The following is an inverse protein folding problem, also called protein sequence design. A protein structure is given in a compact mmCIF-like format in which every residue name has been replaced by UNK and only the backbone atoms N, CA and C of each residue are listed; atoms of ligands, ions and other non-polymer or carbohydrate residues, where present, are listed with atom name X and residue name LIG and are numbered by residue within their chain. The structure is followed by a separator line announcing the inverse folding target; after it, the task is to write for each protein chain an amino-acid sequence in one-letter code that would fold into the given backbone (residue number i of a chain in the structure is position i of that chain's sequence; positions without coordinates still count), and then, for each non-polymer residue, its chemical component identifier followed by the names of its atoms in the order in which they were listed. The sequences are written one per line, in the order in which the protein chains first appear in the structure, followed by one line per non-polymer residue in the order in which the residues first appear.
data_IF_857896733894
#
_entry.id   IF_857896733894
#
_cell.length_a   1.000
_cell.length_b   1.000
_cell.length_c   1.000
_cell.angle_alpha   90.00
_cell.angle_beta   90.00
_cell.angle_gamma   90.00
#
_symmetry.space_group_name_H-M   'P 1'
#
loop_
_entity.id
_entity.type
_entity.pdbx_description
1 polymer ?
#
# COMPACT_ATOMS: atom_id res chain seq x y z
N UNK A 1 -30.44 43.74 -43.52
CA UNK A 1 -30.41 42.57 -42.26
C UNK A 1 -29.49 41.31 -42.10
N UNK A 2 -28.84 41.59 -42.39
CA UNK A 2 -27.83 40.82 -42.31
C UNK A 2 -26.31 40.08 -41.79
N UNK A 3 -26.11 41.14 -41.15
CA UNK A 3 -25.29 41.27 -39.28
C UNK A 3 -25.75 39.72 -38.47
N UNK A 4 -27.14 39.97 -38.44
CA UNK A 4 -27.80 39.46 -36.79
C UNK A 4 -27.53 37.64 -36.97
N UNK A 5 -27.57 37.50 -38.52
CA UNK A 5 -27.61 35.85 -39.19
C UNK A 5 -25.92 35.20 -38.75
N UNK A 6 -25.17 36.70 -38.88
CA UNK A 6 -23.52 36.27 -38.62
C UNK A 6 -22.90 36.08 -37.09
N UNK A 7 -23.51 37.25 -36.47
CA UNK A 7 -23.33 36.67 -34.63
C UNK A 7 -23.93 35.64 -34.35
N UNK A 8 -24.83 35.15 -34.80
CA UNK A 8 -25.94 33.79 -34.28
C UNK A 8 -24.88 32.81 -35.02
N UNK A 9 -24.82 32.25 -36.03
CA UNK A 9 -24.06 31.36 -36.21
C UNK A 9 -22.72 31.61 -35.95
N UNK A 10 -21.80 32.72 -35.81
CA UNK A 10 -21.00 32.70 -34.46
C UNK A 10 -20.70 32.21 -33.38
N UNK A 11 -21.94 32.45 -32.65
CA UNK A 11 -22.34 32.12 -31.35
C UNK A 11 -22.64 30.52 -31.11
N UNK A 12 -23.17 29.98 -32.52
CA UNK A 12 -23.57 28.93 -32.47
C UNK A 12 -22.27 27.84 -32.72
N UNK A 13 -21.12 28.72 -33.50
CA UNK A 13 -19.88 27.55 -33.82
C UNK A 13 -19.28 28.04 -32.55
N UNK A 14 -19.32 29.05 -31.54
CA UNK A 14 -18.52 29.21 -30.46
C UNK A 14 -19.00 27.88 -29.32
N UNK A 15 -20.19 27.83 -29.32
CA UNK A 15 -20.73 27.39 -27.87
C UNK A 15 -20.55 25.48 -28.91
N UNK A 16 -20.25 25.40 -30.40
CA UNK A 16 -19.92 23.62 -30.26
C UNK A 16 -18.75 23.50 -29.98
N UNK A 17 -17.99 24.46 -29.81
CA UNK A 17 -16.65 24.67 -29.68
C UNK A 17 -16.03 24.51 -28.20
N UNK A 18 -16.55 25.40 -27.40
CA UNK A 18 -16.59 25.12 -26.18
C UNK A 18 -17.65 23.40 -25.79
N UNK A 19 -18.73 23.59 -26.50
CA UNK A 19 -19.10 21.73 -25.80
C UNK A 19 -17.77 20.67 -26.02
N UNK A 20 -17.30 20.89 -26.99
CA UNK A 20 -16.10 19.85 -27.34
C UNK A 20 -15.06 19.63 -26.79
N UNK A 21 -14.90 20.98 -26.25
CA UNK A 21 -13.47 21.23 -25.57
C UNK A 21 -14.06 20.47 -23.95
N UNK A 22 -14.92 21.04 -23.71
CA UNK A 22 -15.83 20.43 -22.47
C UNK A 22 -15.68 18.56 -22.35
N UNK A 23 -16.40 18.15 -23.71
CA UNK A 23 -16.17 16.67 -23.60
C UNK A 23 -14.99 16.05 -23.72
N UNK A 24 -13.81 17.18 -24.23
CA UNK A 24 -12.37 16.73 -24.46
C UNK A 24 -11.83 16.32 -22.84
N UNK A 25 -12.13 17.43 -21.64
CA UNK A 25 -11.40 18.05 -21.04
C UNK A 25 -12.24 16.49 -19.89
N UNK A 26 -13.90 16.31 -19.59
CA UNK A 26 -14.03 14.82 -19.12
C UNK A 26 -14.03 13.72 -19.30
N UNK A 27 -13.16 14.14 -20.52
CA UNK A 27 -13.24 12.31 -21.20
C UNK A 27 -11.04 12.06 -20.39
N UNK A 28 -10.46 13.27 -20.42
CA UNK A 28 -9.14 13.22 -20.06
C UNK A 28 -9.26 12.94 -18.23
N UNK A 29 -10.00 13.70 -18.02
CA UNK A 29 -10.18 13.90 -16.49
C UNK A 29 -10.98 11.93 -15.53
N UNK A 30 -11.45 11.72 -16.71
CA UNK A 30 -12.35 10.14 -16.42
C UNK A 30 -10.89 9.15 -16.39
N UNK A 31 -10.46 9.48 -17.66
CA UNK A 31 -8.93 8.62 -17.77
C UNK A 31 -7.76 8.93 -16.91
N UNK A 32 -7.61 9.62 -16.67
CA UNK A 32 -6.80 10.12 -14.92
C UNK A 32 -7.35 9.65 -13.71
N UNK A 33 -8.56 9.48 -13.26
CA UNK A 33 -9.21 9.07 -12.02
C UNK A 33 -9.39 7.37 -12.94
N UNK A 34 -9.65 6.75 -13.45
CA UNK A 34 -9.40 5.60 -13.69
C UNK A 34 -8.06 5.20 -13.57
N UNK A 35 -6.99 5.84 -14.01
CA UNK A 35 -5.13 5.40 -13.80
C UNK A 35 -5.32 5.72 -12.39
N UNK A 36 -5.63 6.26 -11.42
CA UNK A 36 -5.51 6.72 -10.28
C UNK A 36 -6.06 5.67 -9.54
N UNK A 37 -7.81 4.90 -9.80
CA UNK A 37 -7.70 3.93 -9.73
C UNK A 37 -7.10 2.43 -9.93
N UNK A 38 -6.29 2.50 -10.66
CA UNK A 38 -5.55 1.21 -11.44
C UNK A 38 -4.17 1.20 -10.52
N UNK A 39 -3.84 2.70 -10.68
CA UNK A 39 -2.43 2.65 -9.70
C UNK A 39 -2.78 2.17 -8.07
N UNK A 40 -3.52 3.01 -7.78
CA UNK A 40 -4.27 1.98 -6.01
C UNK A 40 -4.45 1.04 -6.11
N UNK A 41 -5.31 0.08 -6.74
CA UNK A 41 -5.32 -1.09 -7.01
C UNK A 41 -3.83 -2.08 -6.97
N UNK A 42 -2.56 -1.97 -7.62
CA UNK A 42 -2.10 -2.23 -7.78
C UNK A 42 -0.53 -1.74 -6.72
N UNK A 43 -1.00 -1.35 -6.45
CA UNK A 43 -0.17 -0.56 -5.15
C UNK A 43 -0.70 -1.70 -3.91
N UNK A 44 -2.11 -1.63 -3.81
CA UNK A 44 -2.73 -2.02 -2.50
C UNK A 44 -2.44 -3.65 -2.72
N UNK A 45 -1.84 -3.93 -4.18
CA UNK A 45 -2.22 -5.75 -4.13
C UNK A 45 -0.36 -6.00 -4.16
N UNK A 46 0.58 -5.09 -4.17
CA UNK A 46 2.05 -4.75 -3.68
C UNK A 46 1.92 -5.03 -2.30
N UNK A 47 0.92 -4.58 -1.69
CA UNK A 47 1.08 -4.51 -0.37
C UNK A 47 0.78 -5.86 0.50
N UNK A 48 -0.64 -6.09 -0.01
CA UNK A 48 -1.08 -7.64 0.11
C UNK A 48 -0.21 -8.83 0.28
N UNK A 49 0.50 -8.44 -1.09
CA UNK A 49 1.57 -9.80 -1.59
C UNK A 49 2.82 -10.06 -0.79
N UNK A 50 3.43 -8.46 -0.60
CA UNK A 50 4.72 -8.49 0.67
C UNK A 50 4.63 -9.01 2.18
N UNK A 51 2.73 -8.40 2.67
CA UNK A 51 2.47 -8.99 3.57
C UNK A 51 2.59 -10.14 3.72
N UNK A 52 1.55 -10.73 2.77
CA UNK A 52 1.38 -12.04 2.71
C UNK A 52 2.31 -12.83 2.55
N UNK A 53 3.82 -12.75 2.25
CA UNK A 53 5.15 -13.37 1.74
C UNK A 53 5.90 -13.31 3.59
N UNK A 54 5.70 -11.65 3.98
CA UNK A 54 6.41 -11.34 5.15
C UNK A 54 6.14 -12.32 6.44
N UNK A 55 4.46 -12.37 6.54
CA UNK A 55 4.29 -13.79 7.08
C UNK A 55 4.29 -14.89 7.07
N UNK A 56 4.30 -15.40 5.77
CA UNK A 56 4.92 -16.47 5.53
C UNK A 56 6.55 -16.71 6.00
N UNK A 57 7.43 -15.76 5.75
CA UNK A 57 8.59 -15.99 6.83
C UNK A 57 8.38 -15.71 8.31
N UNK A 58 7.68 -15.23 8.56
CA UNK A 58 7.15 -15.19 9.89
C UNK A 58 7.23 -16.77 10.86
N UNK A 59 6.54 -17.61 9.75
CA UNK A 59 6.27 -18.94 10.04
C UNK A 59 7.32 -19.95 10.67
N UNK A 60 8.78 -19.06 10.12
CA UNK A 60 9.85 -20.13 10.01
C UNK A 60 10.86 -19.72 11.25
N UNK A 61 10.64 -18.13 12.24
CA UNK A 61 10.99 -17.80 12.79
C UNK A 61 10.60 -17.82 14.16
N UNK A 62 8.94 -17.50 14.33
CA UNK A 62 7.85 -17.17 15.45
C UNK A 62 7.32 -18.96 15.44
N UNK A 63 7.03 -18.94 16.53
CA UNK A 63 5.83 -19.67 17.18
C UNK A 63 4.71 -19.65 16.26
N UNK A 64 4.19 -21.02 16.59
CA UNK A 64 2.72 -20.78 15.68
C UNK A 64 1.69 -20.46 16.28
N UNK A 65 1.60 -19.68 17.31
CA UNK A 65 0.84 -19.05 18.23
C UNK A 65 0.81 -17.61 17.56
N UNK A 66 1.91 -17.44 17.69
CA UNK A 66 2.28 -16.05 17.02
C UNK A 66 1.72 -15.35 15.82
N UNK A 67 2.43 -16.65 15.03
CA UNK A 67 1.66 -16.79 13.42
C UNK A 67 -0.07 -16.14 13.97
N UNK A 68 -0.21 -17.18 14.64
CA UNK A 68 -1.99 -16.85 14.12
C UNK A 68 -2.51 -15.74 14.78
N UNK A 69 -2.04 -14.71 15.78
CA UNK A 69 -2.19 -14.06 16.12
C UNK A 69 -1.61 -12.38 15.36
N UNK A 70 -0.57 -12.72 14.36
CA UNK A 70 -0.24 -11.53 13.40
C UNK A 70 -1.84 -11.75 12.07
N UNK A 71 -1.71 -13.40 11.98
CA UNK A 71 -2.79 -13.33 10.90
C UNK A 71 -4.25 -13.31 11.30
N UNK A 72 -4.75 -12.66 12.47
CA UNK A 72 -5.72 -12.08 12.88
C UNK A 72 -5.92 -10.99 12.90
N UNK A 73 -4.72 -10.34 13.43
CA UNK A 73 -4.67 -8.96 13.21
C UNK A 73 -4.53 -8.21 12.16
N UNK A 74 -3.73 -9.27 10.97
CA UNK A 74 -3.75 -8.79 9.40
C UNK A 74 -5.25 -7.64 9.49
N UNK A 75 -6.36 -7.93 9.38
CA UNK A 75 -7.42 -7.53 9.03
C UNK A 75 -8.32 -6.68 10.36
N UNK A 76 -7.60 -6.50 11.51
CA UNK A 76 -8.41 -5.25 12.41
C UNK A 76 -8.02 -4.49 12.24
N UNK A 77 -9.40 -3.33 12.49
CA UNK A 77 -8.92 -2.19 12.25
C UNK A 77 -8.21 -1.52 13.90
N UNK A 78 -7.19 -0.64 13.65
CA UNK A 78 -6.01 -1.14 14.62
C UNK A 78 -4.92 -1.97 15.20
N UNK A 79 -3.88 -1.56 14.70
CA UNK A 79 -2.79 -2.01 14.28
C UNK A 79 -1.89 -1.62 15.73
N UNK A 80 -2.09 -1.62 16.88
CA UNK A 80 -1.51 -1.50 18.24
C UNK A 80 -1.15 -2.17 19.23
N UNK A 81 -2.11 -3.42 19.04
CA UNK A 81 -1.96 -5.02 19.42
C UNK A 81 -0.77 -5.79 18.60
N UNK A 82 -1.07 -5.19 17.77
CA UNK A 82 0.43 -6.08 16.30
C UNK A 82 1.42 -5.14 16.63
N UNK A 83 1.26 -3.98 16.94
CA UNK A 83 2.65 -2.86 17.08
C UNK A 83 3.92 -3.90 18.72
N UNK A 84 2.60 -4.12 19.33
CA UNK A 84 3.07 -4.36 20.44
C UNK A 84 3.85 -6.13 20.63
N UNK A 85 2.76 -6.68 20.07
CA UNK A 85 3.42 -8.03 19.92
C UNK A 85 4.99 -8.31 18.94
N UNK A 86 4.55 -7.67 17.63
CA UNK A 86 5.94 -7.50 16.72
C UNK A 86 7.31 -6.86 17.60
N UNK A 87 6.88 -5.47 18.48
CA UNK A 87 7.67 -4.91 19.18
C UNK A 87 8.41 -6.45 20.17
N UNK A 88 7.34 -6.87 20.98
CA UNK A 88 8.00 -8.01 21.69
C UNK A 88 8.83 -8.75 20.67
N UNK A 89 8.44 -9.68 19.99
CA UNK A 89 9.57 -10.73 19.00
C UNK A 89 10.96 -9.74 18.85
N UNK A 90 10.83 -8.20 18.39
CA UNK A 90 11.92 -8.05 18.20
C UNK A 90 13.07 -7.69 19.39
N UNK A 91 12.11 -7.59 20.72
CA UNK A 91 13.52 -7.19 21.66
C UNK A 91 13.76 -8.49 21.68
N UNK A 92 12.58 -9.65 21.92
CA UNK A 92 13.10 -11.48 22.15
C UNK A 92 14.18 -11.38 21.42
N UNK A 93 14.34 -11.19 19.99
CA UNK A 93 15.13 -11.60 18.99
C UNK A 93 16.73 -10.81 19.60
N UNK A 94 16.57 -9.76 20.10
CA UNK A 94 17.86 -8.71 20.25
C UNK A 94 18.32 -9.28 21.48
N UNK A 95 17.55 -9.87 22.48
CA UNK A 95 18.48 -10.51 23.90
C UNK A 95 18.92 -11.99 23.43
N UNK A 96 18.55 -12.49 22.28
CA UNK A 96 18.86 -13.50 21.96
C UNK A 96 19.99 -13.68 21.22
N UNK A 97 19.99 -12.15 20.21
CA UNK A 97 21.21 -12.14 19.09
C UNK A 97 22.78 -11.60 20.32
N UNK A 98 21.97 -11.01 21.35
CA UNK A 98 23.44 -10.31 22.16
C UNK A 98 23.73 -11.54 22.82
N UNK A 99 23.26 -13.17 23.10
CA UNK A 99 23.80 -13.92 23.46
C UNK A 99 24.53 -14.91 23.01
N UNK A 100 24.33 -14.54 21.59
CA UNK A 100 24.81 -15.72 20.85
C UNK A 100 26.39 -15.37 20.68
N UNK A 101 27.02 -16.33 20.92
CA UNK A 101 28.84 -16.61 20.43
C UNK A 101 29.51 -16.43 19.25
N UNK A 102 28.53 -17.01 17.84
CA UNK A 102 29.09 -17.28 17.03
C UNK A 102 28.55 -16.81 15.51
N UNK A 103 29.07 -15.75 14.64
CA UNK A 103 28.52 -15.50 13.62
C UNK A 103 27.33 -16.46 12.75
N UNK A 104 27.40 -17.27 12.68
CA UNK A 104 26.57 -18.36 11.71
C UNK A 104 25.31 -18.76 12.81
N UNK A 105 25.05 -18.65 14.52
CA UNK A 105 24.13 -18.34 14.82
C UNK A 105 23.15 -17.46 15.14
N UNK A 106 24.11 -16.13 14.74
CA UNK A 106 23.61 -15.45 14.39
C UNK A 106 22.98 -15.05 13.26
N UNK A 107 23.23 -15.01 12.12
CA UNK A 107 22.38 -15.22 10.63
C UNK A 107 20.75 -15.54 10.94
N UNK A 108 20.23 -16.73 11.64
CA UNK A 108 19.25 -16.46 11.36
C UNK A 108 18.32 -15.70 12.60
N UNK A 109 18.67 -15.51 13.04
CA UNK A 109 18.10 -14.00 14.12
C UNK A 109 17.74 -12.71 13.46
N UNK A 110 19.38 -12.41 12.29
CA UNK A 110 19.34 -11.58 11.34
C UNK A 110 18.33 -11.18 10.84
N UNK A 111 18.19 -12.35 9.97
CA UNK A 111 17.12 -12.40 9.09
C UNK A 111 15.20 -12.56 9.32
N UNK A 112 15.23 -12.97 10.70
CA UNK A 112 14.54 -12.83 11.82
C UNK A 112 13.63 -11.80 11.89
N UNK A 113 14.72 -10.59 12.66
CA UNK A 113 14.85 -9.18 12.82
C UNK A 113 14.57 -8.49 11.26
N UNK A 114 15.23 -8.33 10.63
CA UNK A 114 14.29 -7.92 8.91
C UNK A 114 13.14 -7.91 8.46
N UNK A 115 12.88 -9.43 8.65
CA UNK A 115 11.66 -9.89 8.46
C UNK A 115 10.48 -9.34 9.70
N UNK A 116 10.30 -9.01 10.78
CA UNK A 116 9.83 -8.36 11.72
C UNK A 116 9.79 -6.77 11.21
N UNK A 117 10.90 -5.78 10.57
CA UNK A 117 11.36 -4.61 10.39
C UNK A 117 10.30 -4.49 8.97
N UNK A 118 10.34 -5.38 8.45
CA UNK A 118 9.83 -5.41 6.81
C UNK A 118 8.11 -5.15 7.67
N UNK A 119 7.58 -6.29 8.53
CA UNK A 119 5.92 -6.17 8.66
C UNK A 119 5.69 -5.31 9.67
N UNK A 120 6.44 -4.28 10.28
CA UNK A 120 6.23 -3.03 10.90
C UNK A 120 5.88 -2.00 10.09
N UNK A 121 7.12 -1.83 9.06
CA UNK A 121 6.72 -1.21 7.84
C UNK A 121 5.80 -1.06 6.91
N UNK A 122 5.35 -2.28 6.56
CA UNK A 122 4.16 -2.78 6.10
C UNK A 122 2.74 -2.12 6.57
N UNK A 123 2.66 -2.68 8.10
CA UNK A 123 1.17 -2.19 8.53
C UNK A 123 1.27 -0.84 8.90
N UNK A 124 2.71 -0.19 9.25
CA UNK A 124 2.37 1.65 9.94
C UNK A 124 3.04 2.34 9.08
N UNK A 125 3.73 2.28 7.99
CA UNK A 125 3.44 3.43 7.02
C UNK A 125 2.09 4.10 6.40
N UNK A 126 1.43 4.14 7.03
CA UNK A 126 0.07 4.78 7.14
C UNK A 126 -0.24 5.36 8.11
#
# INVERSE_FOLDING_TARGET
MTDEESGLDELMRLSRQFTRQQEDHDKQERQRQEQGKKVRGVLQGLKDLNLSMAVQQLRTVAPPHIVKEVEALRYKDGSDDLRKLISGLADDLEKRLGKVASKADAAPLVNAMRTLNILMDLYFSL
#
